data_IF_305533708347
#
_entry.id   IF_305533708347
#
_cell.length_a   1.000
_cell.length_b   1.000
_cell.length_c   1.000
_cell.angle_alpha   90.00
_cell.angle_beta   90.00
_cell.angle_gamma   90.00
#
_symmetry.space_group_name_H-M   'P 1'
#
loop_
_entity.id
_entity.type
_entity.pdbx_description
1 polymer ?
#
# COMPACT_ATOMS: atom_id res chain seq x y z
N UNK A 1 -17.31 -10.27 0.71
CA UNK A 1 -15.65 -10.10 0.73
C UNK A 1 -15.00 -10.95 1.85
N UNK A 2 -14.21 -11.55 1.58
CA UNK A 2 -13.21 -12.73 2.14
C UNK A 2 -12.68 -11.34 3.81
N UNK A 3 -12.84 -12.18 4.88
CA UNK A 3 -12.24 -11.78 5.97
C UNK A 3 -10.66 -11.97 6.15
N UNK A 4 -10.20 -10.46 6.33
CA UNK A 4 -8.52 -10.14 6.28
C UNK A 4 -8.04 -10.54 7.57
N UNK A 5 -6.49 -10.38 7.62
CA UNK A 5 -5.43 -10.62 8.76
C UNK A 5 -5.21 -8.93 9.07
N UNK A 6 -6.69 -8.46 9.55
CA UNK A 6 -6.77 -6.49 9.71
C UNK A 6 -7.91 -6.41 10.58
N UNK A 7 -8.26 -5.31 11.33
CA UNK A 7 -9.18 -4.87 11.87
C UNK A 7 -10.19 -4.68 11.04
N UNK A 8 -11.50 -4.46 12.05
CA UNK A 8 -12.75 -4.59 10.61
C UNK A 8 -13.13 -3.05 10.50
N UNK A 9 -14.00 -2.86 9.64
CA UNK A 9 -13.38 -1.58 9.20
C UNK A 9 -15.27 -1.64 8.20
N UNK A 10 -15.99 -0.21 8.43
CA UNK A 10 -17.20 0.35 8.01
C UNK A 10 -16.67 0.58 6.50
N UNK A 11 -17.30 0.15 5.14
CA UNK A 11 -16.89 0.83 3.91
C UNK A 11 -18.40 1.06 3.37
N UNK A 12 -18.30 2.34 2.62
CA UNK A 12 -19.62 2.80 1.49
C UNK A 12 -19.29 2.21 0.85
N UNK A 13 -20.14 0.99 0.08
CA UNK A 13 -20.65 0.36 -0.83
C UNK A 13 -22.14 0.46 -1.79
N UNK A 14 -21.81 0.36 -2.82
CA UNK A 14 -22.60 0.31 -4.07
C UNK A 14 -22.95 -0.76 -5.11
N UNK A 15 -24.02 -1.28 -5.31
CA UNK A 15 -24.15 -2.02 -6.19
C UNK A 15 -24.80 -1.29 -7.89
N UNK A 16 -24.02 -1.44 -8.82
CA UNK A 16 -24.33 -0.47 -10.24
C UNK A 16 -23.67 -1.26 -11.48
N UNK A 17 -24.87 -1.97 -12.57
CA UNK A 17 -24.81 -2.53 -13.52
C UNK A 17 -24.14 -4.11 -13.25
N UNK A 18 -24.99 -4.81 -11.66
CA UNK A 18 -24.35 -5.70 -11.95
C UNK A 18 -23.15 -6.05 -11.07
N UNK A 19 -22.26 -4.93 -10.96
CA UNK A 19 -21.16 -4.40 -10.30
C UNK A 19 -20.92 -3.97 -8.85
N UNK A 20 -20.08 -4.71 -7.72
CA UNK A 20 -19.60 -3.86 -6.51
C UNK A 20 -19.05 -3.09 -6.72
N UNK A 21 -19.08 -1.48 -6.07
CA UNK A 21 -18.38 -0.70 -5.77
C UNK A 21 -17.71 -0.21 -4.43
N UNK A 22 -17.00 0.47 -4.39
CA UNK A 22 -16.04 0.77 -2.91
C UNK A 22 -15.99 2.20 -3.29
N UNK A 23 -16.51 3.23 -2.21
CA UNK A 23 -15.60 4.34 -1.79
C UNK A 23 -14.15 4.48 -1.39
N UNK A 24 -13.23 4.55 -2.61
CA UNK A 24 -11.95 5.07 -1.96
C UNK A 24 -12.09 6.60 -1.79
N UNK A 25 -11.73 6.81 0.19
CA UNK A 25 -11.53 7.71 0.62
C UNK A 25 -10.12 8.75 -0.46
N UNK A 26 -9.46 8.38 -0.64
CA UNK A 26 -8.24 8.93 -1.05
C UNK A 26 -8.41 9.88 -2.25
N UNK A 27 -9.01 8.69 -3.05
CA UNK A 27 -9.09 9.25 -4.78
C UNK A 27 -10.45 9.97 -4.56
N UNK A 28 -11.39 10.13 -3.44
CA UNK A 28 -12.52 11.15 -3.26
C UNK A 28 -13.40 10.79 -4.72
N UNK A 29 -13.73 8.83 -5.03
CA UNK A 29 -14.55 8.35 -5.77
C UNK A 29 -14.71 6.69 -5.53
N UNK A 30 -16.09 6.45 -6.32
CA UNK A 30 -16.49 4.71 -6.09
C UNK A 30 -15.18 4.33 -6.98
N UNK A 31 -15.04 3.00 -6.88
CA UNK A 31 -13.75 2.20 -7.84
C UNK A 31 -14.59 0.71 -7.47
N UNK A 32 -14.40 0.07 -8.59
CA UNK A 32 -14.94 -1.27 -9.06
C UNK A 32 -14.59 -2.34 -7.36
N UNK A 33 -15.12 -2.43 -6.33
CA UNK A 33 -14.55 -3.63 -5.59
C UNK A 33 -14.34 -5.02 -6.25
N UNK A 34 -13.03 -4.94 -6.51
CA UNK A 34 -12.08 -6.03 -6.56
C UNK A 34 -11.58 -6.47 -5.20
N UNK A 35 -11.50 -8.02 -5.59
CA UNK A 35 -10.34 -8.65 -4.05
C UNK A 35 -8.97 -8.11 -3.61
N UNK A 36 -7.97 -6.93 -4.86
CA UNK A 36 -6.92 -6.37 -4.66
C UNK A 36 -7.69 -4.83 -3.85
N UNK A 37 -8.14 -4.60 -4.87
CA UNK A 37 -9.45 -2.81 -3.74
C UNK A 37 -9.63 -3.81 -2.86
N UNK A 38 -10.41 -4.27 -2.09
CA UNK A 38 -10.76 -5.08 -1.00
C UNK A 38 -9.54 -4.75 0.26
N UNK A 39 -8.50 -5.64 -0.61
CA UNK A 39 -7.53 -5.79 0.20
C UNK A 39 -6.30 -3.97 0.44
N UNK A 40 -6.47 -2.85 -0.88
CA UNK A 40 -6.07 -1.82 -0.46
C UNK A 40 -7.27 -0.94 0.51
N UNK A 41 -8.30 -0.72 0.17
CA UNK A 41 -9.06 0.00 1.59
C UNK A 41 -9.04 -0.43 3.22
N UNK A 42 -9.12 -1.81 3.21
CA UNK A 42 -8.58 -2.22 4.42
C UNK A 42 -7.30 -1.76 5.20
N UNK A 43 -5.96 -2.11 3.95
CA UNK A 43 -5.00 -1.34 4.69
C UNK A 43 -4.80 0.25 4.77
N UNK A 44 -5.47 0.93 4.20
CA UNK A 44 -5.26 2.31 4.13
C UNK A 44 -6.39 2.58 5.10
N UNK A 45 -7.12 1.55 5.98
CA UNK A 45 -8.05 1.80 7.07
C UNK A 45 -7.17 1.80 8.04
N UNK A 46 -6.14 0.71 7.87
CA UNK A 46 -5.17 -0.06 8.91
C UNK A 46 -3.76 1.01 9.79
N UNK A 47 -3.34 1.46 7.94
CA UNK A 47 -2.87 2.57 8.02
C UNK A 47 -2.92 3.89 9.04
N UNK A 48 -3.96 4.17 8.99
CA UNK A 48 -4.70 5.44 8.79
C UNK A 48 -5.18 5.64 10.82
N UNK A 49 -5.79 4.23 10.97
CA UNK A 49 -6.35 3.95 12.54
C UNK A 49 -5.64 3.39 13.60
N UNK A 50 -4.78 2.73 13.34
CA UNK A 50 -3.75 1.72 13.96
C UNK A 50 -2.59 2.90 14.07
N UNK A 51 -1.89 2.59 12.52
CA UNK A 51 -0.58 3.30 12.79
C UNK A 51 -0.55 4.38 12.26
N UNK A 52 -1.32 5.28 12.26
CA UNK A 52 -1.62 6.73 12.41
C UNK A 52 -1.12 7.78 11.51
N UNK A 53 -0.87 7.00 10.00
CA UNK A 53 -0.55 7.96 9.14
C UNK A 53 -1.66 8.59 8.68
N UNK A 54 -1.54 10.10 7.84
CA UNK A 54 -2.50 11.23 7.97
C UNK A 54 -2.87 10.64 6.12
N UNK A 55 -4.28 10.90 5.82
CA UNK A 55 -4.97 11.18 5.10
C UNK A 55 -4.29 11.56 3.80
N UNK A 56 -3.92 12.97 4.35
CA UNK A 56 -3.45 14.18 3.28
C UNK A 56 -2.08 13.65 2.83
N UNK A 57 -1.46 12.20 3.23
CA UNK A 57 -0.19 12.20 3.02
C UNK A 57 0.10 11.31 2.06
N UNK A 58 -1.56 10.42 1.55
CA UNK A 58 -1.49 9.40 0.85
C UNK A 58 -2.02 9.62 -0.21
N UNK A 59 -0.99 8.97 -1.57
CA UNK A 59 -1.98 8.88 -2.67
C UNK A 59 -1.88 7.86 -2.73
N UNK A 60 -3.05 7.27 -3.55
CA UNK A 60 -3.35 6.08 -4.35
C UNK A 60 -3.18 5.79 -5.90
N UNK A 61 -2.76 4.64 -6.40
CA UNK A 61 -2.57 4.94 -8.12
C UNK A 61 -1.43 5.88 -8.70
N UNK A 62 -0.39 6.18 -7.93
CA UNK A 62 0.11 7.03 -8.36
C UNK A 62 1.24 6.78 -9.17
N UNK A 63 1.01 7.18 -10.82
CA UNK A 63 1.92 7.23 -11.62
C UNK A 63 3.38 7.63 -11.61
N UNK A 64 4.59 7.06 -11.69
CA UNK A 64 5.44 7.47 -11.85
C UNK A 64 6.39 6.98 -13.01
N UNK A 65 7.66 8.04 -12.89
CA UNK A 65 8.54 7.53 -14.19
C UNK A 65 10.05 6.89 -13.58
N UNK A 66 10.08 5.24 -13.89
CA UNK A 66 11.29 4.72 -13.56
C UNK A 66 11.66 4.62 -14.72
N UNK A 67 13.27 5.07 -15.23
CA UNK A 67 14.14 4.14 -15.87
C UNK A 67 13.69 4.66 -17.31
N UNK A 68 12.81 6.14 -17.88
CA UNK A 68 11.76 5.97 -19.15
C UNK A 68 10.63 5.01 -19.07
N UNK A 69 10.11 3.91 -18.05
CA UNK A 69 9.06 3.45 -17.81
C UNK A 69 7.95 3.73 -16.99
N UNK A 70 6.68 4.07 -17.27
CA UNK A 70 5.62 4.50 -16.42
C UNK A 70 5.23 3.45 -15.82
N UNK A 71 5.54 3.34 -14.30
CA UNK A 71 5.07 2.44 -13.01
C UNK A 71 3.82 3.25 -12.39
N UNK A 72 3.09 2.32 -12.32
CA UNK A 72 1.48 2.71 -10.64
C UNK A 72 1.85 1.78 -10.05
N UNK A 73 2.33 2.68 -8.39
CA UNK A 73 2.13 1.86 -6.83
C UNK A 73 0.47 1.99 -6.61
N UNK A 74 0.08 0.95 -6.10
CA UNK A 74 -1.27 1.08 -5.47
C UNK A 74 -1.21 2.31 -3.75
N UNK A 75 -0.28 2.31 -3.48
CA UNK A 75 -0.11 3.55 -2.49
C UNK A 75 1.51 4.04 -2.19
N UNK A 76 1.32 4.98 -1.90
CA UNK A 76 2.50 5.88 -1.95
C UNK A 76 2.09 6.74 -0.76
N UNK A 77 2.84 6.91 0.28
CA UNK A 77 2.92 7.87 1.36
C UNK A 77 4.38 8.44 1.75
N UNK A 78 3.66 9.93 1.67
CA UNK A 78 4.26 11.01 1.76
C UNK A 78 4.92 11.30 3.29
N UNK A 79 6.55 11.45 3.71
CA UNK A 79 7.20 12.02 4.83
C UNK A 79 6.72 13.42 5.43
N UNK A 80 6.50 14.04 6.59
CA UNK A 80 6.31 15.61 6.87
C UNK A 80 7.28 16.28 6.12
N UNK A 81 8.73 16.17 5.71
CA UNK A 81 9.27 17.30 4.69
C UNK A 81 8.56 16.77 3.50
N UNK A 82 7.70 15.80 3.01
CA UNK A 82 6.97 16.21 1.39
C UNK A 82 8.09 14.31 0.76
N UNK A 83 8.66 13.94 1.47
CA UNK A 83 9.04 13.27 0.67
C UNK A 83 9.15 11.73 0.65
N UNK A 84 8.91 10.85 -0.89
CA UNK A 84 8.46 9.46 -0.39
C UNK A 84 9.22 8.68 0.61
N UNK A 85 8.21 7.99 1.51
CA UNK A 85 8.95 7.27 2.75
C UNK A 85 8.18 6.11 2.77
N UNK A 86 7.33 5.93 1.82
CA UNK A 86 6.77 4.62 2.13
C UNK A 86 5.60 4.24 0.74
N UNK A 87 6.30 3.37 0.34
CA UNK A 87 5.37 2.51 -1.13
C UNK A 87 4.51 0.90 -0.27
N UNK A 88 3.38 1.14 -0.81
CA UNK A 88 2.78 -0.28 -0.65
C UNK A 88 2.05 -1.06 -2.10
N UNK A 89 2.61 -2.40 -2.38
CA UNK A 89 1.76 -2.89 -3.19
C UNK A 89 0.77 -3.87 -2.53
N UNK A 90 -0.40 -4.07 -3.26
CA UNK A 90 -1.52 -4.65 -2.50
C UNK A 90 -1.69 -6.06 -3.79
N UNK A 91 -2.16 -7.27 -3.39
CA UNK A 91 -2.46 -8.40 -4.00
C UNK A 91 -3.97 -8.87 -3.44
N UNK A 92 -4.62 -9.82 -3.79
CA UNK A 92 -5.76 -10.10 -3.73
C UNK A 92 -5.77 -11.29 -2.69
N UNK A 93 -6.44 -11.39 -1.93
CA UNK A 93 -6.27 -12.46 -0.54
C UNK A 93 -5.76 -14.01 -0.88
N UNK A 94 -5.99 -14.27 -2.10
CA UNK A 94 -5.80 -16.05 -2.26
C UNK A 94 -4.28 -15.92 -3.50
N UNK A 95 -3.58 -14.50 -3.54
CA UNK A 95 -2.55 -14.52 -4.31
C UNK A 95 -1.37 -14.18 -3.38
N UNK A 96 -0.32 -15.41 -3.35
CA UNK A 96 0.80 -15.51 -2.31
C UNK A 96 1.54 -14.65 -2.76
N UNK A 97 2.39 -14.09 -1.68
CA UNK A 97 3.09 -13.22 -2.05
C UNK A 97 4.93 -14.08 -1.71
N UNK A 98 5.34 -13.78 -2.84
CA UNK A 98 6.51 -14.63 -3.42
C UNK A 98 7.56 -13.45 -3.04
N UNK A 99 8.90 -13.99 -2.37
CA UNK A 99 10.31 -13.20 -2.55
C UNK A 99 10.29 -12.47 -3.93
N UNK A 100 10.17 -13.53 -5.36
CA UNK A 100 10.15 -13.01 -6.13
C UNK A 100 9.05 -11.40 -6.18
N UNK A 101 8.27 -10.88 -6.04
CA UNK A 101 6.94 -10.88 -5.71
C UNK A 101 7.50 -8.98 -4.92
N UNK A 102 8.13 -9.71 -3.96
CA UNK A 102 8.90 -8.57 -3.02
C UNK A 102 9.76 -7.76 -3.62
N UNK A 103 11.19 -8.72 -4.29
CA UNK A 103 12.12 -8.37 -4.34
C UNK A 103 11.84 -7.38 -6.06
N UNK A 104 10.74 -7.49 -6.77
CA UNK A 104 10.41 -6.27 -7.99
C UNK A 104 10.02 -5.51 -7.12
N UNK A 105 9.31 -5.05 -5.98
CA UNK A 105 9.09 -4.15 -5.73
C UNK A 105 10.23 -3.22 -4.72
N UNK A 106 10.67 -3.98 -4.08
CA UNK A 106 11.95 -2.97 -3.75
C UNK A 106 13.01 -2.57 -4.45
N UNK A 107 13.40 -3.64 -5.66
CA UNK A 107 14.15 -2.78 -7.12
C UNK A 107 13.66 -1.91 -8.07
N UNK A 108 12.43 -1.94 -7.84
CA UNK A 108 11.67 -0.60 -8.68
C UNK A 108 11.59 0.79 -8.01
N UNK A 109 11.65 0.43 -6.12
CA UNK A 109 11.45 1.81 -5.52
C UNK A 109 13.15 2.26 -5.20
N UNK A 110 14.41 1.81 -6.24
CA UNK A 110 15.55 2.53 -6.30
C UNK A 110 15.40 3.92 -6.78
N UNK A 111 14.34 4.38 -8.17
CA UNK A 111 13.83 5.61 -8.42
C UNK A 111 13.20 6.74 -7.37
N UNK A 112 12.65 5.90 -6.72
CA UNK A 112 12.10 7.00 -5.58
C UNK A 112 12.77 7.05 -4.06
N UNK A 113 13.32 5.86 -3.90
CA UNK A 113 14.66 6.06 -3.07
C UNK A 113 13.71 6.09 -1.50
N UNK A 114 12.57 5.28 -1.36
CA UNK A 114 11.76 5.53 -0.20
C UNK A 114 12.24 4.76 0.80
N UNK A 115 12.19 4.82 2.26
CA UNK A 115 13.17 4.16 3.10
C UNK A 115 12.18 2.89 3.49
N UNK A 116 10.92 2.37 3.18
CA UNK A 116 10.09 1.60 3.77
C UNK A 116 9.09 1.01 2.44
N UNK A 117 9.32 -0.08 2.55
CA UNK A 117 8.12 -1.16 1.22
C UNK A 117 7.35 -1.79 2.38
N UNK A 118 6.32 -2.06 1.80
CA UNK A 118 5.16 -3.06 1.73
C UNK A 118 4.88 -3.53 0.88
N UNK A 119 4.56 -5.19 1.13
CA UNK A 119 3.76 -6.32 0.21
C UNK A 119 2.27 -6.48 0.82
N UNK A 120 1.28 -6.69 0.89
CA UNK A 120 0.18 -7.16 1.62
C UNK A 120 -0.81 -8.04 0.58
N UNK A 121 -1.21 -8.80 0.94
CA UNK A 121 -2.78 -9.68 0.34
C UNK A 121 -3.24 -9.52 1.12
N UNK A 122 -3.57 -9.06 2.72
CA UNK A 122 -4.85 -8.90 3.68
C UNK A 122 -5.00 -10.16 4.29
N UNK A 123 -4.10 -11.01 3.97
CA UNK A 123 -3.90 -12.73 4.89
C UNK A 123 -2.22 -11.92 5.71
N UNK A 124 -1.57 -11.64 4.53
CA UNK A 124 -0.01 -11.95 4.97
C UNK A 124 0.64 -10.30 4.53
N UNK A 125 1.17 -9.75 5.30
CA UNK A 125 1.90 -8.42 5.39
C UNK A 125 3.72 -8.67 5.74
N UNK A 126 4.09 -8.14 4.62
CA UNK A 126 5.14 -8.04 4.47
C UNK A 126 6.19 -6.31 4.35
N UNK A 127 7.08 -5.96 5.63
CA UNK A 127 7.38 -4.69 5.93
C UNK A 127 8.76 -5.06 5.47
N UNK A 128 9.47 -3.77 4.91
CA UNK A 128 11.05 -3.81 5.31
C UNK A 128 11.68 -2.35 5.48
N UNK A 129 12.75 -1.72 5.41
CA UNK A 129 13.80 -0.91 5.38
C UNK A 129 14.51 -1.16 4.45
N UNK A 130 14.70 -0.29 3.42
CA UNK A 130 16.03 -0.06 2.81
C UNK A 130 17.32 0.44 3.00
N UNK A 131 18.39 -0.43 3.18
CA UNK A 131 19.67 0.39 3.33
C UNK A 131 20.21 0.80 2.28
N UNK A 132 20.39 1.77 1.48
CA UNK A 132 20.57 2.40 0.43
C UNK A 132 22.30 2.62 0.44
N UNK A 133 22.77 2.55 1.71
CA UNK A 133 24.31 2.45 1.68
C UNK A 133 25.27 0.75 1.49
N UNK A 134 24.00 -0.28 2.22
CA UNK A 134 24.66 -1.24 2.00
C UNK A 134 24.16 -2.35 0.67
N UNK A 135 23.01 -1.67 0.02
CA UNK A 135 22.46 -2.08 -0.64
C UNK A 135 21.46 -3.51 -0.36
N UNK A 136 21.07 -3.06 0.75
CA UNK A 136 20.50 -4.05 1.50
C UNK A 136 18.83 -3.83 1.66
N UNK A 137 17.96 -4.90 2.68
CA UNK A 137 16.62 -4.24 3.18
C UNK A 137 16.63 -5.66 4.59
N UNK A 138 15.89 -4.88 5.48
CA UNK A 138 15.66 -5.38 6.57
C UNK A 138 14.03 -5.63 6.75
N UNK A 139 13.74 -6.92 6.99
CA UNK A 139 12.37 -7.02 7.08
C UNK A 139 11.93 -6.47 8.46
N UNK A 140 11.11 -6.17 8.84
CA UNK A 140 10.34 -5.27 9.85
C UNK A 140 9.14 -6.50 10.50
N UNK A 141 9.56 -6.45 11.86
CA UNK A 141 8.98 -7.42 12.77
C UNK A 141 7.42 -7.14 12.58
N UNK A 142 6.76 -5.43 12.10
CA UNK A 142 5.27 -4.81 11.71
C UNK A 142 5.92 -3.66 11.47
N UNK A 143 4.61 -2.70 10.71
CA UNK A 143 4.96 -1.52 9.70
C UNK A 143 4.73 -1.12 11.33
N UNK A 144 5.65 0.11 10.92
CA UNK A 144 5.83 1.01 11.55
C UNK A 144 4.81 1.89 12.38
N UNK A 145 4.74 2.51 12.94
CA UNK A 145 3.50 3.99 13.08
C UNK A 145 3.99 5.05 12.67
N UNK A 146 3.35 5.79 12.33
CA UNK A 146 3.83 7.28 11.44
C UNK A 146 4.48 8.17 12.45
N UNK A 147 6.08 8.20 12.11
CA UNK A 147 6.96 9.12 12.99
C UNK A 147 6.39 10.87 13.27
N UNK A 148 5.96 10.99 14.77
CA UNK A 148 5.27 11.98 15.48
C UNK A 148 6.34 13.19 15.34
N UNK A 149 7.97 12.80 15.03
CA UNK A 149 8.75 13.41 15.16
C UNK A 149 9.27 14.55 14.32
#
# INVERSE_FOLDING_TARGET
MEKLNLPDYTFRTKTEDGKRWIFDGIRKKFVVLTPEEWVRQNFIQYLKNEKKYPENRMAVEKQIMVNGKSRRFDLLIYSKSGQAHLIAEFKAPNVKITQDTFDQVVRYNMALRVEQVVVSNGMQHFACEIDYVNNSYRFLREIPEFNIV
#
